data_IF_784076577125
#
_entry.id   IF_784076577125
#
_cell.length_a   1.000
_cell.length_b   1.000
_cell.length_c   1.000
_cell.angle_alpha   90.00
_cell.angle_beta   90.00
_cell.angle_gamma   90.00
#
_symmetry.space_group_name_H-M   'P 1'
#
loop_
_entity.id
_entity.type
_entity.pdbx_description
1 polymer ?
#
# COMPACT_ATOMS: atom_id res chain seq x y z
N UNK A 1 -24.40 -12.47 3.13
CA UNK A 1 -23.73 -11.72 2.35
C UNK A 1 -22.43 -12.30 1.80
N UNK A 2 -22.51 -12.53 1.01
CA UNK A 2 -21.65 -13.26 -0.21
C UNK A 2 -20.14 -12.81 -0.22
N UNK A 3 -18.70 -13.46 0.12
CA UNK A 3 -17.76 -12.46 -0.51
C UNK A 3 -18.04 -12.27 -1.95
N UNK A 4 -17.83 -10.86 -2.30
CA UNK A 4 -17.36 -10.29 -3.56
C UNK A 4 -16.40 -11.28 -4.30
N UNK A 5 -16.72 -12.01 -5.62
CA UNK A 5 -16.17 -13.19 -6.24
C UNK A 5 -14.39 -12.37 -6.80
N UNK A 6 -14.45 -11.14 -6.64
CA UNK A 6 -13.68 -10.46 -6.92
C UNK A 6 -12.06 -10.76 -5.78
N UNK A 7 -12.24 -11.34 -4.22
CA UNK A 7 -11.31 -11.64 -3.92
C UNK A 7 -11.05 -12.97 -3.46
N UNK A 8 -12.18 -13.79 -4.12
CA UNK A 8 -12.52 -15.48 -3.81
C UNK A 8 -11.43 -15.80 -4.12
N UNK A 9 -10.49 -16.53 -2.56
CA UNK A 9 -9.36 -17.35 -2.72
C UNK A 9 -7.67 -16.57 -2.62
N UNK A 10 -7.80 -15.12 -2.44
CA UNK A 10 -7.01 -14.45 -2.30
C UNK A 10 -6.64 -14.14 -1.13
N UNK A 11 -5.34 -13.49 -0.65
CA UNK A 11 -5.04 -12.70 0.53
C UNK A 11 -5.17 -11.44 0.40
N UNK A 12 -5.15 -11.16 1.85
CA UNK A 12 -5.53 -9.98 1.73
C UNK A 12 -4.56 -8.55 0.75
N UNK A 13 -3.09 -9.43 1.03
CA UNK A 13 -1.94 -8.66 0.26
C UNK A 13 -1.87 -8.55 -0.85
N UNK A 14 -2.45 -10.29 -1.26
CA UNK A 14 -2.72 -10.09 -2.81
C UNK A 14 -4.04 -9.29 -3.57
N UNK A 15 -5.27 -9.64 -3.13
CA UNK A 15 -6.20 -8.68 -2.68
C UNK A 15 -6.02 -7.00 -2.96
N UNK A 16 -5.08 -6.75 -2.63
CA UNK A 16 -4.44 -5.32 -2.40
C UNK A 16 -3.65 -4.90 -3.84
N UNK A 17 -2.76 -6.07 -3.89
CA UNK A 17 -2.00 -5.98 -5.49
C UNK A 17 -2.83 -5.57 -6.32
N UNK A 18 -4.11 -6.55 -6.62
CA UNK A 18 -4.65 -6.48 -7.91
C UNK A 18 -5.66 -5.15 -7.97
N UNK A 19 -5.55 -4.90 -6.77
CA UNK A 19 -7.02 -3.00 -6.67
C UNK A 19 -5.76 -2.18 -7.05
N UNK A 20 -4.53 -2.41 -6.61
CA UNK A 20 -3.04 -1.50 -7.06
C UNK A 20 -2.61 -1.00 -8.36
N UNK A 21 -3.11 -1.81 -9.14
CA UNK A 21 -3.13 -2.10 -10.84
C UNK A 21 -4.37 -0.87 -11.30
N UNK A 22 -5.37 -0.69 -10.42
CA UNK A 22 -6.09 0.51 -11.11
C UNK A 22 -6.06 1.65 -9.95
N UNK A 23 -7.12 2.70 -9.53
CA UNK A 23 -6.78 3.95 -8.75
C UNK A 23 -5.92 3.96 -7.10
N UNK A 24 -6.06 2.64 -7.14
CA UNK A 24 -5.57 2.36 -5.52
C UNK A 24 -4.02 2.92 -5.08
N UNK A 25 -3.15 2.63 -6.86
CA UNK A 25 -1.53 3.01 -6.49
C UNK A 25 -1.91 4.55 -6.46
N UNK A 26 -2.74 5.12 -7.16
CA UNK A 26 -2.26 6.46 -7.55
C UNK A 26 -3.06 7.01 -6.28
N UNK A 27 -4.12 6.88 -5.49
CA UNK A 27 -4.80 7.13 -4.55
C UNK A 27 -3.74 7.39 -3.33
N UNK A 28 -3.11 5.63 -2.90
CA UNK A 28 -2.30 5.53 -1.83
C UNK A 28 -1.10 6.80 -2.45
N UNK A 29 -0.57 6.48 -3.34
CA UNK A 29 0.42 7.47 -3.78
C UNK A 29 0.98 9.25 -3.13
N UNK A 30 -0.44 9.36 -3.64
CA UNK A 30 -1.13 10.74 -3.25
C UNK A 30 -0.85 11.17 -2.12
N UNK A 31 -0.75 10.06 -0.69
CA UNK A 31 -0.97 10.29 0.53
C UNK A 31 0.47 10.40 0.95
N UNK A 32 1.62 10.20 0.31
CA UNK A 32 2.82 10.24 0.76
C UNK A 32 4.17 11.19 -0.26
N UNK A 33 3.59 11.37 -1.43
CA UNK A 33 4.24 12.18 -2.33
C UNK A 33 3.29 13.61 -2.88
N UNK A 34 3.91 14.53 -3.52
CA UNK A 34 3.32 15.66 -3.57
C UNK A 34 2.82 15.86 -5.40
N UNK A 35 4.35 15.01 -5.88
CA UNK A 35 4.02 15.35 -7.61
C UNK A 35 4.88 13.98 -7.38
N UNK A 36 4.10 13.23 -8.44
CA UNK A 36 4.24 11.94 -9.24
C UNK A 36 3.85 11.30 -10.25
N UNK A 37 4.03 10.59 -11.37
CA UNK A 37 3.74 9.74 -12.10
C UNK A 37 3.30 8.50 -11.43
N UNK A 38 1.75 8.12 -11.65
CA UNK A 38 1.37 6.81 -11.00
C UNK A 38 2.20 5.69 -11.68
N UNK A 39 2.28 5.81 -13.35
CA UNK A 39 2.43 4.78 -14.29
C UNK A 39 4.42 4.58 -14.39
N UNK A 40 4.73 5.63 -13.71
CA UNK A 40 6.47 5.14 -13.56
C UNK A 40 6.02 4.14 -12.30
N UNK A 41 5.54 3.98 -11.19
CA UNK A 41 5.77 2.76 -9.89
C UNK A 41 5.43 1.57 -10.40
N UNK A 42 6.23 0.65 -10.59
CA UNK A 42 6.30 -0.73 -10.30
C UNK A 42 5.56 -1.37 -9.43
N UNK A 43 4.58 -1.80 -9.21
CA UNK A 43 4.07 -3.23 -8.20
C UNK A 43 5.06 -4.32 -8.19
N UNK A 44 5.13 -4.94 -7.27
CA UNK A 44 5.94 -5.97 -7.05
C UNK A 44 5.49 -6.67 -5.30
N UNK A 45 4.96 -7.84 -6.00
CA UNK A 45 4.15 -8.84 -4.51
C UNK A 45 5.74 -9.73 -4.34
N UNK A 46 6.07 -9.70 -2.92
CA UNK A 46 7.09 -10.38 -2.19
C UNK A 46 6.42 -11.73 -1.47
N UNK A 47 6.25 -12.59 -2.19
CA UNK A 47 5.78 -14.20 -1.40
C UNK A 47 4.64 -13.49 -0.86
N UNK A 48 3.67 -12.70 -1.34
CA UNK A 48 2.26 -12.40 -0.41
C UNK A 48 2.75 -11.68 1.04
N UNK A 49 3.80 -11.70 1.60
CA UNK A 49 4.18 -10.81 2.48
C UNK A 49 4.21 -9.34 2.49
N UNK A 50 4.40 -8.79 1.24
CA UNK A 50 5.03 -7.61 1.04
C UNK A 50 4.71 -7.05 0.10
N UNK A 51 4.01 -5.82 -0.15
CA UNK A 51 4.21 -5.25 -1.46
C UNK A 51 5.18 -4.31 -1.61
N UNK A 52 5.76 -4.03 -2.83
CA UNK A 52 6.37 -3.02 -2.91
C UNK A 52 6.06 -1.88 -4.05
N UNK A 53 6.34 -0.63 -4.13
CA UNK A 53 5.43 0.59 -4.78
C UNK A 53 7.41 0.99 -5.31
N UNK A 54 7.80 1.04 -6.74
CA UNK A 54 9.15 1.44 -6.63
C UNK A 54 9.16 1.88 -7.96
N UNK A 55 10.13 2.68 -8.20
CA UNK A 55 10.52 3.45 -9.33
C UNK A 55 12.18 3.84 -9.32
N UNK A 56 12.69 4.59 -9.94
CA UNK A 56 13.86 5.25 -10.40
C UNK A 56 14.26 5.94 -8.89
N UNK A 57 13.71 6.47 -8.25
CA UNK A 57 13.55 7.04 -7.12
C UNK A 57 13.50 6.80 -5.79
N UNK A 58 12.20 6.09 -5.76
CA UNK A 58 11.49 5.59 -4.58
C UNK A 58 11.21 4.29 -4.08
N UNK A 59 10.92 3.81 -3.06
CA UNK A 59 11.38 2.51 -2.64
C UNK A 59 10.05 2.35 -1.72
N UNK A 60 8.80 1.90 -2.10
CA UNK A 60 7.42 2.07 -0.83
C UNK A 60 7.48 0.61 -0.78
N UNK A 61 7.98 -0.06 1.04
CA UNK A 61 7.38 -0.99 1.47
C UNK A 61 5.87 -0.71 1.63
N UNK A 62 5.06 -1.58 1.26
CA UNK A 62 2.73 -1.27 1.61
C UNK A 62 3.29 -3.15 2.43
N UNK A 63 2.61 -2.69 4.03
CA UNK A 63 2.42 -3.88 4.63
C UNK A 63 1.16 -3.80 4.97
N UNK A 64 0.21 -4.58 4.91
CA UNK A 64 -1.24 -4.94 4.45
C UNK A 64 -1.93 -5.74 5.63
N UNK A 65 -1.34 -6.87 6.06
CA UNK A 65 -0.65 -7.62 6.88
C UNK A 65 0.48 -7.41 8.04
N UNK A 66 0.39 -7.98 9.44
CA UNK A 66 1.20 -8.24 10.16
C UNK A 66 2.12 -9.55 10.42
N UNK A 67 3.42 -9.28 9.73
CA UNK A 67 4.41 -9.85 9.50
C UNK A 67 5.92 -9.26 10.45
N UNK A 68 6.18 -10.04 11.58
CA UNK A 68 7.60 -9.56 11.93
C UNK A 68 9.01 -9.92 11.31
N UNK A 69 8.33 -11.40 10.66
CA UNK A 69 9.91 -11.46 10.05
C UNK A 69 10.01 -10.79 8.71
N UNK A 70 9.39 -10.51 8.52
CA UNK A 70 10.01 -9.30 7.29
C UNK A 70 9.45 -8.19 7.20
N UNK A 71 9.20 -7.60 8.27
CA UNK A 71 10.12 -6.49 9.12
C UNK A 71 11.81 -6.30 9.53
N UNK A 72 12.15 -7.70 9.53
CA UNK A 72 13.24 -7.52 9.75
C UNK A 72 14.45 -7.23 8.96
N UNK A 73 13.75 -7.84 7.88
CA UNK A 73 14.12 -8.10 6.15
C UNK A 73 14.13 -6.95 5.66
N UNK A 74 12.99 -6.05 5.49
CA UNK A 74 12.72 -4.52 5.48
C UNK A 74 14.08 -3.85 6.13
N UNK A 75 13.94 -3.99 7.11
CA UNK A 75 14.97 -2.96 8.01
C UNK A 75 16.66 -3.09 7.43
N UNK A 76 16.86 -4.43 7.30
CA UNK A 76 18.32 -4.68 6.87
C UNK A 76 18.18 -3.95 5.04
N UNK A 77 17.35 -4.16 4.48
CA UNK A 77 17.18 -3.65 3.10
C UNK A 77 17.06 -2.14 3.09
N UNK A 78 16.52 -1.64 3.81
CA UNK A 78 16.62 -0.13 4.16
C UNK A 78 17.89 0.48 4.98
N UNK A 79 18.41 -0.36 5.13
CA UNK A 79 19.83 0.16 6.00
C UNK A 79 21.37 0.50 4.67
N UNK A 80 20.48 -1.11 3.11
CA UNK A 80 21.78 -0.96 2.39
C UNK A 80 21.36 -0.29 1.07
N UNK A 81 20.14 0.33 0.73
CA UNK A 81 19.44 0.90 -0.21
C UNK A 81 20.03 2.05 0.51
N UNK A 82 20.85 2.99 -0.15
CA UNK A 82 20.88 4.28 0.07
C UNK A 82 20.80 5.26 -0.90
N UNK A 83 20.48 4.82 -2.60
CA UNK A 83 20.32 5.12 -3.55
C UNK A 83 19.00 6.12 -4.19
N UNK A 84 17.85 4.98 -3.08
CA UNK A 84 16.05 5.60 -3.27
C UNK A 84 15.95 6.15 -1.88
N UNK A 85 14.92 6.83 -2.15
CA UNK A 85 13.99 7.27 -1.04
C UNK A 85 13.28 6.42 -0.67
N UNK A 86 13.81 5.42 0.45
CA UNK A 86 12.59 4.34 0.80
C UNK A 86 12.20 4.48 2.31
N UNK A 87 10.92 4.14 2.68
CA UNK A 87 9.77 4.17 3.77
C UNK A 87 8.84 3.46 3.37
N UNK A 88 8.31 2.76 5.09
CA UNK A 88 7.17 2.05 4.73
C UNK A 88 5.81 2.53 4.96
N UNK A 89 5.03 1.87 4.46
CA UNK A 89 3.65 2.31 4.67
C UNK A 89 2.92 1.09 4.92
N UNK A 90 2.42 1.31 6.31
CA UNK A 90 1.56 0.48 6.83
C UNK A 90 0.06 0.83 6.48
N UNK A 91 -0.92 -0.29 6.33
CA UNK A 91 -2.27 0.13 6.15
C UNK A 91 -3.25 -0.39 6.54
N UNK A 92 -3.99 0.26 7.52
CA UNK A 92 -4.90 -0.39 8.70
C UNK A 92 -4.27 -1.09 9.77
N UNK A 93 -3.08 -1.13 9.88
CA UNK A 93 -2.03 -1.53 11.36
C UNK A 93 -1.53 -0.49 12.09
N UNK A 94 -1.75 -1.45 13.04
CA UNK A 94 -1.03 -0.75 14.21
C UNK A 94 0.44 -1.30 14.38
N UNK A 95 1.38 -1.18 13.93
CA UNK A 95 2.57 -1.82 13.91
C UNK A 95 3.47 -0.47 14.85
N UNK A 96 3.68 -1.13 15.38
CA UNK A 96 5.31 -0.18 16.39
C UNK A 96 6.61 -0.49 15.05
N UNK A 97 7.01 0.90 14.78
CA UNK A 97 7.78 1.58 13.57
C UNK A 97 8.89 2.51 14.11
N UNK A 98 8.61 2.23 15.11
CA UNK A 98 9.80 3.30 15.65
C UNK A 98 11.08 3.52 16.18
N UNK A 99 11.66 2.47 15.57
CA UNK A 99 12.66 1.92 15.15
C UNK A 99 12.99 2.35 13.68
N UNK A 100 12.14 2.84 12.66
CA UNK A 100 11.95 2.96 11.57
C UNK A 100 12.22 4.33 11.24
N UNK A 101 13.23 4.61 10.43
CA UNK A 101 13.50 6.45 9.97
C UNK A 101 12.51 6.97 9.08
N UNK A 102 11.83 6.24 8.57
CA UNK A 102 11.00 6.68 7.38
C UNK A 102 9.57 5.91 7.14
N UNK A 103 8.27 5.97 7.94
CA UNK A 103 7.22 5.07 8.00
C UNK A 103 5.99 6.43 7.87
N UNK A 104 4.74 5.62 7.09
CA UNK A 104 3.65 6.44 7.04
C UNK A 104 2.33 5.45 7.31
N UNK A 105 1.59 5.64 8.55
CA UNK A 105 0.44 5.47 9.04
C UNK A 105 -1.03 5.83 8.16
N UNK A 106 -1.41 4.80 7.43
CA UNK A 106 -2.49 5.25 6.74
C UNK A 106 -4.00 4.20 7.00
N UNK A 107 -4.65 4.82 6.79
CA UNK A 107 -6.17 4.20 7.03
C UNK A 107 -6.80 4.20 5.45
N UNK A 108 -7.92 3.29 5.16
CA UNK A 108 -8.28 3.33 4.25
C UNK A 108 -8.91 4.90 3.86
N UNK A 109 -9.28 5.45 4.74
CA UNK A 109 -10.11 6.75 4.29
C UNK A 109 -9.03 7.71 4.33
N UNK A 110 -7.74 7.80 4.77
CA UNK A 110 -6.10 8.41 3.89
C UNK A 110 -6.05 7.91 2.21
N UNK A 111 -6.09 6.62 1.83
CA UNK A 111 -6.12 6.30 0.48
C UNK A 111 -6.89 6.69 0.18
N UNK A 112 -8.33 7.10 0.10
CA UNK A 112 -9.83 7.80 -0.43
C UNK A 112 -9.60 8.86 -0.50
N UNK A 113 -8.87 9.55 0.42
CA UNK A 113 -8.95 11.06 0.30
C UNK A 113 -7.66 11.56 -0.41
N UNK A 114 -6.59 10.95 -0.46
CA UNK A 114 -5.32 11.08 -1.63
C UNK A 114 -5.95 11.01 -2.65
N UNK A 115 -6.55 9.92 -3.10
CA UNK A 115 -7.61 9.61 -4.35
C UNK A 115 -8.37 10.66 -5.04
N UNK A 116 -8.92 11.71 -4.15
CA UNK A 116 -9.81 12.53 -4.04
C UNK A 116 -9.36 13.92 -4.59
N UNK A 117 -7.99 14.22 -4.04
CA UNK A 117 -7.06 15.14 -4.20
C UNK A 117 -6.46 15.18 -5.94
N UNK A 118 -6.85 13.48 -6.22
CA UNK A 118 -6.40 13.10 -7.52
C UNK A 118 -7.52 12.98 -8.75
N UNK A 119 -8.55 13.85 -8.07
CA UNK A 119 -9.94 14.16 -9.16
C UNK A 119 -10.01 12.72 -8.82
N UNK A 120 -9.76 11.71 -8.44
CA UNK A 120 -10.48 10.03 -8.64
C UNK A 120 -11.77 10.41 -7.48
N UNK A 121 -13.42 9.99 -7.99
CA UNK A 121 -14.48 10.23 -7.67
C UNK A 121 -14.62 9.32 -6.20
N UNK A 122 -14.78 10.18 -5.25
CA UNK A 122 -15.26 9.15 -4.04
C UNK A 122 -16.20 7.75 -3.77
N UNK A 123 -17.20 8.47 -5.25
CA UNK A 123 -17.52 6.56 -5.53
C UNK A 123 -17.39 5.58 -6.06
N UNK A 124 -16.10 5.59 -6.53
CA UNK A 124 -15.25 5.24 -7.43
C UNK A 124 -15.23 3.80 -6.79
N UNK A 125 -15.81 2.86 -7.76
CA UNK A 125 -15.80 1.59 -7.47
C UNK A 125 -14.76 0.46 -6.64
N UNK A 126 -13.46 1.03 -7.01
CA UNK A 126 -12.14 0.12 -6.27
C UNK A 126 -12.01 0.98 -5.16
N UNK A 127 -12.44 1.67 -4.79
CA UNK A 127 -12.51 2.45 -3.21
C UNK A 127 -13.81 1.78 -2.90
N UNK A 128 -14.95 1.26 -2.89
CA UNK A 128 -15.79 0.32 -2.64
C UNK A 128 -14.96 -0.96 -2.06
N UNK A 129 -14.49 -1.27 -3.30
CA UNK A 129 -14.15 -2.88 -3.06
C UNK A 129 -12.76 -2.52 -1.95
N UNK A 130 -12.10 -1.56 -1.83
CA UNK A 130 -11.11 -1.07 -1.03
C UNK A 130 -11.64 -1.17 0.27
N UNK A 131 -12.75 -0.53 0.78
CA UNK A 131 -13.45 -0.69 2.03
C UNK A 131 -13.98 -1.92 1.98
N UNK A 132 -14.31 -3.14 1.22
CA UNK A 132 -15.21 -4.21 1.34
C UNK A 132 -13.77 -5.54 1.79
N UNK A 133 -12.73 -5.04 1.17
CA UNK A 133 -11.62 -5.79 1.55
C UNK A 133 -11.18 -5.30 2.99
N UNK A 134 -10.61 -4.35 4.02
CA UNK A 134 -11.03 -4.15 5.00
C UNK A 134 -11.98 -3.59 5.90
N UNK A 135 -13.03 -4.43 5.08
CA UNK A 135 -14.49 -4.27 5.86
C UNK A 135 -15.55 -5.35 6.00
N UNK A 136 -15.37 -5.96 7.44
CA UNK A 136 -16.43 -6.18 8.18
C UNK A 136 -15.80 -5.69 9.17
N UNK A 137 -16.60 -4.60 9.90
CA UNK A 137 -17.04 -4.40 11.29
C UNK A 137 -18.53 -4.84 11.36
#
# INVERSE_FOLDING_TARGET
MEAIPFFSGLSKTQSFEKLSEFTIKEALLACVLSDFDPDSFIIENHDNRCLTFNNEKYLFFILIEEDHEILAEIKEAMETIKHLHTAIIQIELDLDLSDYKRYYRLSINNIINGGIQREIPEKNLFFTLLKDLYGKN
#
